data_IF_266544965103
#
_entry.id   IF_266544965103
#
_cell.length_a   1.000
_cell.length_b   1.000
_cell.length_c   1.000
_cell.angle_alpha   90.00
_cell.angle_beta   90.00
_cell.angle_gamma   90.00
#
_symmetry.space_group_name_H-M   'P 1'
#
loop_
_entity.id
_entity.type
_entity.pdbx_description
1 polymer ?
#
# COMPACT_ATOMS: atom_id res chain seq x y z
N UNK A 1 32.78 8.92 18.45
CA UNK A 1 33.73 7.83 17.20
C UNK A 1 33.58 9.42 15.95
N UNK A 2 34.16 8.81 15.06
CA UNK A 2 33.99 10.05 13.93
C UNK A 2 34.11 8.68 12.54
N UNK A 3 32.62 8.67 11.91
CA UNK A 3 32.43 8.22 10.82
C UNK A 3 31.91 8.70 9.21
N UNK A 4 32.51 8.64 8.32
CA UNK A 4 32.33 9.53 6.76
C UNK A 4 31.95 11.13 7.59
N UNK A 5 32.65 11.71 8.53
CA UNK A 5 32.54 13.36 8.94
C UNK A 5 31.48 13.11 9.26
N UNK A 6 30.75 12.06 10.31
CA UNK A 6 29.26 12.35 10.84
C UNK A 6 30.09 11.81 12.51
N UNK A 7 30.09 12.62 13.58
CA UNK A 7 30.28 12.33 14.92
C UNK A 7 29.34 11.11 15.27
N UNK A 8 29.43 9.84 16.11
CA UNK A 8 28.79 8.68 16.25
C UNK A 8 28.62 8.57 17.52
N UNK A 9 27.96 7.60 18.27
CA UNK A 9 27.32 7.38 19.51
C UNK A 9 27.64 5.67 19.87
N UNK A 10 28.60 5.13 19.83
CA UNK A 10 28.51 3.67 19.64
C UNK A 10 27.32 3.08 21.07
N UNK A 11 27.19 3.90 21.98
CA UNK A 11 26.30 3.40 22.96
C UNK A 11 25.28 3.09 22.40
N UNK A 12 24.60 4.00 21.38
CA UNK A 12 23.24 3.93 20.82
C UNK A 12 22.93 3.14 20.19
N UNK A 13 23.65 1.78 20.51
CA UNK A 13 23.92 0.37 19.85
C UNK A 13 23.09 -0.86 21.11
N UNK A 14 23.14 0.03 21.91
CA UNK A 14 21.91 -0.67 23.31
C UNK A 14 20.33 -0.31 22.89
N UNK A 15 20.26 0.35 22.04
CA UNK A 15 18.62 0.67 21.97
C UNK A 15 18.40 -0.22 20.75
N UNK A 16 19.12 -1.39 19.81
CA UNK A 16 18.65 -2.16 19.51
C UNK A 16 18.63 -3.67 20.43
N UNK A 17 18.01 -4.64 20.44
CA UNK A 17 17.88 -5.89 21.10
C UNK A 17 18.33 -7.06 20.28
N UNK A 18 19.08 -8.04 20.35
CA UNK A 18 20.11 -9.02 19.62
C UNK A 18 19.30 -9.37 18.63
N UNK A 19 18.15 -9.54 17.96
CA UNK A 19 17.23 -9.13 16.96
C UNK A 19 17.10 -8.80 16.47
N UNK A 20 17.12 -7.02 17.10
CA UNK A 20 17.45 -5.88 15.49
C UNK A 20 18.84 -5.98 15.26
N UNK A 21 19.57 -5.96 15.78
CA UNK A 21 20.98 -6.18 15.94
C UNK A 21 21.21 -7.18 14.35
N UNK A 22 21.21 -8.46 14.55
CA UNK A 22 20.75 -9.21 13.78
C UNK A 22 19.93 -8.99 12.43
N UNK A 23 18.97 -8.34 12.54
CA UNK A 23 17.80 -7.95 11.41
C UNK A 23 18.76 -6.57 10.66
N UNK A 24 19.60 -5.87 11.55
CA UNK A 24 20.24 -5.00 10.47
C UNK A 24 20.84 -5.34 9.90
N UNK A 25 22.12 -6.37 10.64
CA UNK A 25 23.04 -6.92 9.67
C UNK A 25 22.87 -7.72 8.78
N UNK A 26 21.63 -8.64 8.76
CA UNK A 26 21.47 -9.62 7.71
C UNK A 26 20.76 -8.74 6.27
N UNK A 27 19.94 -7.60 6.75
CA UNK A 27 19.06 -7.76 5.47
C UNK A 27 19.40 -5.94 5.61
N UNK A 28 20.36 -5.03 6.27
CA UNK A 28 20.59 -3.57 5.83
C UNK A 28 22.28 -3.18 5.76
N UNK A 29 22.95 -3.74 6.66
CA UNK A 29 24.15 -3.42 7.05
C UNK A 29 24.79 -3.39 5.53
N UNK A 30 26.34 -3.18 5.10
CA UNK A 30 27.25 -3.55 4.27
C UNK A 30 28.23 -4.51 5.41
N UNK A 31 28.73 -5.51 4.26
CA UNK A 31 29.60 -6.74 5.20
C UNK A 31 31.06 -5.35 5.89
N UNK A 32 31.09 -4.71 5.03
CA UNK A 32 32.40 -3.75 5.76
C UNK A 32 31.77 -2.57 7.14
N UNK A 33 30.85 -2.18 7.06
CA UNK A 33 29.86 -2.17 8.39
C UNK A 33 30.17 -2.98 9.46
N UNK A 34 30.26 -2.58 10.63
CA UNK A 34 30.41 -3.01 12.02
C UNK A 34 29.59 -3.11 12.92
N UNK A 35 28.72 -1.82 13.48
CA UNK A 35 27.59 -1.16 14.13
C UNK A 35 26.37 -0.82 13.19
N UNK A 36 25.27 -1.04 13.65
CA UNK A 36 24.32 -0.36 13.27
C UNK A 36 24.39 1.19 13.43
N UNK A 37 25.10 1.93 13.98
CA UNK A 37 25.59 3.20 14.12
C UNK A 37 26.58 4.11 12.72
N UNK A 38 26.89 2.84 12.29
CA UNK A 38 27.76 3.32 10.95
C UNK A 38 26.38 2.88 9.90
N UNK A 39 25.92 2.11 10.15
CA UNK A 39 24.77 2.33 8.91
C UNK A 39 23.89 3.59 8.75
N UNK A 40 23.43 4.11 9.86
CA UNK A 40 22.58 5.06 10.12
C UNK A 40 23.70 6.20 9.69
N UNK A 41 24.74 6.41 10.27
CA UNK A 41 25.69 7.30 9.53
C UNK A 41 25.95 7.75 8.18
N UNK A 42 26.35 6.74 7.63
CA UNK A 42 26.30 6.38 5.90
C UNK A 42 25.15 6.61 4.96
N UNK A 43 23.68 6.38 5.61
CA UNK A 43 22.20 6.79 4.94
C UNK A 43 22.05 8.50 5.62
N UNK A 44 22.61 9.04 6.67
CA UNK A 44 22.54 10.07 6.87
C UNK A 44 23.13 11.26 5.66
N UNK A 45 24.66 10.65 5.66
CA UNK A 45 25.52 11.52 4.45
C UNK A 45 24.42 11.03 3.28
N UNK A 46 24.39 10.19 3.13
CA UNK A 46 23.44 10.16 1.27
C UNK A 46 22.40 11.35 1.12
N UNK A 47 21.56 11.15 1.81
CA UNK A 47 20.86 11.91 1.87
C UNK A 47 20.62 13.22 2.66
N UNK A 48 21.86 14.33 2.82
CA UNK A 48 21.74 14.95 3.82
C UNK A 48 22.70 16.60 2.26
N UNK A 49 21.85 17.79 2.96
CA UNK A 49 22.15 18.50 1.56
C UNK A 49 23.54 18.93 2.13
N UNK A 50 24.24 19.01 3.43
CA UNK A 50 25.35 19.55 4.21
C UNK A 50 25.80 18.79 4.86
N UNK A 51 26.96 19.29 6.02
CA UNK A 51 27.53 18.57 6.92
C UNK A 51 26.44 18.31 8.00
N UNK A 52 26.23 19.70 8.87
CA UNK A 52 24.77 19.66 9.75
C UNK A 52 23.91 18.78 9.08
N UNK A 53 23.17 19.17 8.24
CA UNK A 53 22.10 18.00 8.04
C UNK A 53 22.47 16.27 7.75
N UNK A 54 23.48 16.18 7.82
CA UNK A 54 24.10 14.89 8.06
C UNK A 54 23.97 14.37 9.31
N UNK A 55 24.50 15.17 10.53
CA UNK A 55 24.56 15.10 11.46
C UNK A 55 23.46 15.27 12.20
N UNK A 56 22.07 16.08 11.84
CA UNK A 56 20.90 16.32 12.19
C UNK A 56 20.36 15.07 11.66
N UNK A 57 20.22 14.26 10.85
CA UNK A 57 19.99 12.97 9.90
C UNK A 57 20.31 11.96 11.21
N UNK A 58 21.39 11.40 11.19
CA UNK A 58 22.21 10.99 11.87
C UNK A 58 21.24 10.32 13.51
N UNK A 59 21.21 12.04 14.28
CA UNK A 59 21.33 12.00 15.57
C UNK A 59 19.70 11.12 16.00
N UNK A 60 18.88 11.87 14.67
CA UNK A 60 17.23 12.04 15.24
C UNK A 60 17.09 9.95 14.62
N UNK A 61 17.88 9.76 13.58
CA UNK A 61 17.76 8.12 13.16
C UNK A 61 18.37 7.27 14.36
N UNK A 62 19.72 7.23 14.43
CA UNK A 62 19.99 6.77 15.48
C UNK A 62 19.54 6.77 17.39
N UNK A 63 18.51 7.71 17.35
CA UNK A 63 17.72 7.95 18.18
C UNK A 63 16.49 7.26 18.42
N UNK A 64 16.09 6.67 17.24
CA UNK A 64 14.88 6.29 17.10
C UNK A 64 13.62 7.55 16.97
N UNK A 65 13.70 8.44 16.62
CA UNK A 65 13.16 9.26 16.62
C UNK A 65 12.81 9.89 15.49
N UNK A 66 13.29 9.41 14.16
CA UNK A 66 13.56 8.97 12.93
C UNK A 66 13.24 8.19 12.51
N UNK A 67 12.63 6.89 11.71
CA UNK A 67 12.46 5.60 11.09
C UNK A 67 12.89 5.82 9.58
N UNK A 68 13.80 5.25 9.05
CA UNK A 68 13.80 5.26 6.95
C UNK A 68 13.63 3.92 6.45
N UNK A 69 12.70 4.33 5.67
CA UNK A 69 11.99 3.36 4.86
C UNK A 69 13.34 2.24 4.70
N UNK A 70 12.83 1.24 4.23
CA UNK A 70 13.61 -0.21 3.83
C UNK A 70 14.59 0.22 3.13
N UNK A 71 14.15 0.35 1.26
CA UNK A 71 15.00 1.39 0.44
C UNK A 71 15.99 1.98 0.84
N UNK A 72 15.64 2.66 1.29
CA UNK A 72 16.44 4.41 1.81
C UNK A 72 17.70 3.68 2.93
N UNK A 73 17.10 2.82 3.55
CA UNK A 73 18.23 2.00 4.99
C UNK A 73 19.10 1.06 4.44
N UNK A 74 18.47 -0.12 3.48
CA UNK A 74 19.09 -1.04 2.90
C UNK A 74 20.35 -0.14 1.88
N UNK A 75 19.67 0.26 1.07
CA UNK A 75 20.36 0.81 -0.28
C UNK A 75 21.09 2.25 -0.15
N UNK A 76 20.73 2.97 0.28
CA UNK A 76 21.63 4.55 0.81
C UNK A 76 22.08 5.37 -0.79
N UNK A 77 21.29 5.10 -1.21
CA UNK A 77 21.74 6.09 -3.27
C UNK A 77 22.95 5.46 -4.11
N UNK A 78 22.87 3.48 -3.54
CA UNK A 78 23.67 2.58 -4.29
C UNK A 78 23.44 1.83 -4.96
N UNK A 79 24.15 1.31 -6.03
CA UNK A 79 23.63 0.70 -7.22
C UNK A 79 23.05 -0.42 -6.30
N UNK A 80 22.85 -0.98 -5.60
CA UNK A 80 22.24 -2.06 -4.94
C UNK A 80 20.67 -1.76 -5.17
N UNK A 81 19.75 -1.07 -5.51
CA UNK A 81 18.78 -0.53 -5.90
C UNK A 81 18.26 0.82 -5.41
N UNK A 82 16.81 1.13 -5.61
CA UNK A 82 16.36 2.50 -5.97
C UNK A 82 15.75 2.77 -4.48
N UNK A 83 16.54 4.11 -3.60
CA UNK A 83 15.58 4.33 -2.24
C UNK A 83 14.14 4.77 -2.54
N UNK A 84 13.67 3.97 -3.07
CA UNK A 84 11.56 3.47 -3.58
C UNK A 84 11.25 2.90 -3.16
N UNK A 85 10.53 2.76 -2.52
CA UNK A 85 9.43 1.57 -2.07
C UNK A 85 8.21 0.94 -2.21
N UNK A 86 7.52 2.47 -2.72
CA UNK A 86 5.83 2.30 -2.72
C UNK A 86 5.62 2.88 -4.50
N UNK A 87 5.22 2.16 -5.21
CA UNK A 87 4.35 2.36 -6.74
C UNK A 87 3.11 2.22 -6.76
N UNK A 88 2.40 3.37 -7.44
CA UNK A 88 0.91 3.37 -7.63
C UNK A 88 1.21 3.28 -9.07
N UNK A 89 -0.26 2.25 -9.51
CA UNK A 89 -0.52 2.25 -11.35
C UNK A 89 -2.63 2.15 -10.57
N UNK A 90 -2.41 2.57 -12.14
CA UNK A 90 -4.04 2.47 -12.83
C UNK A 90 -4.71 1.93 -13.42
N UNK A 91 -5.60 1.19 -13.59
CA UNK A 91 -6.02 -0.07 -14.83
C UNK A 91 -7.17 0.72 -15.24
N UNK A 92 -6.66 1.26 -16.68
CA UNK A 92 -8.03 2.06 -17.40
C UNK A 92 -8.62 0.52 -17.69
N UNK A 93 -9.53 0.90 -18.20
CA UNK A 93 -11.01 -0.12 -18.80
C UNK A 93 -10.54 -0.15 -20.27
N UNK A 94 -9.36 -0.65 -20.79
CA UNK A 94 -8.86 -0.85 -22.07
C UNK A 94 -8.25 -2.03 -22.21
N UNK A 95 -7.84 -2.42 -23.16
CA UNK A 95 -6.71 -4.02 -23.45
C UNK A 95 -5.49 -3.74 -23.07
N UNK A 96 -4.97 -2.44 -23.59
CA UNK A 96 -3.42 -1.96 -23.64
C UNK A 96 -3.58 -1.92 -21.65
N UNK A 97 -4.56 -1.37 -20.92
CA UNK A 97 -4.86 -1.00 -19.75
C UNK A 97 -4.49 -2.29 -19.15
N UNK A 98 -5.45 -2.95 -18.98
CA UNK A 98 -5.41 -4.39 -18.16
C UNK A 98 -4.35 -5.09 -18.85
N UNK A 99 -3.07 -5.65 -20.24
CA UNK A 99 -2.04 -5.99 -20.24
C UNK A 99 -1.00 -5.52 -19.80
N UNK A 100 -1.18 -3.93 -19.60
CA UNK A 100 0.45 -3.24 -19.30
C UNK A 100 0.69 -2.83 -18.10
N UNK A 101 -0.30 -2.51 -17.40
CA UNK A 101 -0.26 -2.47 -15.99
C UNK A 101 0.08 -3.57 -15.37
N UNK A 102 -0.61 -5.03 -15.59
CA UNK A 102 -0.31 -5.86 -14.85
C UNK A 102 1.53 -6.77 -15.22
N UNK A 103 1.94 -5.89 -16.51
CA UNK A 103 3.16 -6.28 -16.76
C UNK A 103 4.30 -5.48 -16.20
N UNK A 104 3.77 -4.30 -15.92
CA UNK A 104 4.43 -3.25 -15.26
C UNK A 104 4.35 -3.18 -13.34
N UNK A 105 3.23 -3.79 -13.07
CA UNK A 105 3.16 -4.22 -11.61
C UNK A 105 3.75 -5.54 -11.58
N UNK A 106 4.30 -6.49 -11.75
CA UNK A 106 5.25 -7.41 -12.06
C UNK A 106 6.79 -6.79 -12.11
N UNK A 107 7.04 -6.26 -12.74
CA UNK A 107 8.49 -5.45 -12.95
C UNK A 107 9.07 -4.61 -11.45
N UNK A 108 7.92 -3.90 -11.47
CA UNK A 108 7.83 -2.93 -9.97
C UNK A 108 7.99 -4.08 -8.69
N UNK A 109 7.01 -5.10 -9.11
CA UNK A 109 6.98 -5.88 -8.07
C UNK A 109 8.92 -7.13 -7.63
N UNK A 110 9.21 -6.96 -8.78
CA UNK A 110 10.49 -8.07 -8.52
C UNK A 110 12.07 -6.97 -8.28
N UNK A 111 11.52 -5.34 -8.62
CA UNK A 111 12.42 -4.66 -8.01
C UNK A 111 12.24 -4.45 -5.87
N UNK A 112 11.19 -4.91 -5.52
CA UNK A 112 11.45 -5.32 -4.35
C UNK A 112 10.03 -3.72 -3.89
N UNK A 113 9.36 -3.41 -4.83
CA UNK A 113 8.55 -2.38 -4.33
C UNK A 113 6.94 -2.82 -3.77
N UNK A 114 6.51 -1.80 -3.00
CA UNK A 114 5.11 -1.89 -2.80
C UNK A 114 3.91 -1.43 -4.04
N UNK A 115 3.02 -2.13 -4.46
CA UNK A 115 2.42 -1.74 -5.72
C UNK A 115 0.86 -1.45 -5.14
N UNK A 116 0.41 -0.23 -5.02
CA UNK A 116 -0.68 -0.19 -5.29
C UNK A 116 -1.63 0.31 -6.30
N UNK A 117 -3.04 -0.14 -6.55
CA UNK A 117 -3.38 -0.40 -7.98
C UNK A 117 -4.89 -0.20 -8.37
N UNK A 118 -5.01 0.97 -8.82
CA UNK A 118 -6.52 1.33 -8.57
C UNK A 118 -7.28 0.48 -9.75
N UNK A 119 -8.55 -0.27 -9.40
CA UNK A 119 -9.23 -0.46 -10.65
C UNK A 119 -10.99 0.35 -11.32
N UNK A 120 -9.94 0.70 -12.16
CA UNK A 120 -10.79 1.40 -13.23
C UNK A 120 -11.84 0.91 -14.16
N UNK A 121 -11.85 -0.61 -13.81
CA UNK A 121 -12.75 -1.10 -14.82
C UNK A 121 -14.03 -1.22 -14.66
N UNK A 122 -14.66 -1.99 -15.70
CA UNK A 122 -16.14 -1.90 -15.37
C UNK A 122 -16.35 -3.52 -14.80
N UNK A 123 -17.60 -3.25 -14.71
CA UNK A 123 -18.42 -5.01 -13.83
C UNK A 123 -18.55 -5.96 -15.10
N UNK A 124 -18.54 -6.98 -15.06
CA UNK A 124 -18.94 -8.04 -16.17
C UNK A 124 -20.19 -7.57 -16.81
N UNK A 125 -20.01 -7.33 -18.27
CA UNK A 125 -20.78 -7.13 -19.12
C UNK A 125 -20.51 -8.34 -20.38
N UNK A 126 -21.24 -8.00 -21.67
CA UNK A 126 -21.07 -8.91 -22.38
C UNK A 126 -19.09 -8.67 -23.26
N UNK A 127 -18.80 -7.77 -22.76
CA UNK A 127 -17.30 -7.66 -23.46
C UNK A 127 -16.73 -7.27 -22.11
N UNK A 128 -16.63 -7.35 -20.68
CA UNK A 128 -15.95 -7.26 -20.13
C UNK A 128 -16.49 -8.77 -19.11
N UNK A 129 -15.09 -9.53 -18.81
CA UNK A 129 -15.07 -10.21 -17.43
C UNK A 129 -15.55 -9.62 -16.01
N UNK A 130 -15.86 -8.66 -15.93
CA UNK A 130 -15.27 -7.50 -14.60
C UNK A 130 -14.33 -7.91 -13.86
N UNK A 131 -13.97 -7.11 -12.85
CA UNK A 131 -13.24 -7.30 -11.94
C UNK A 131 -12.80 -8.14 -10.96
N UNK A 132 -13.49 -8.97 -10.88
CA UNK A 132 -12.60 -10.59 -10.00
C UNK A 132 -11.64 -11.37 -10.46
N UNK A 133 -12.09 -11.57 -12.21
CA UNK A 133 -10.62 -12.38 -12.80
C UNK A 133 -9.52 -11.57 -12.76
N UNK A 134 -9.36 -10.06 -12.71
CA UNK A 134 -8.28 -9.41 -12.55
C UNK A 134 -7.64 -9.80 -11.45
N UNK A 135 -8.64 -9.22 -10.35
CA UNK A 135 -7.84 -9.44 -9.34
C UNK A 135 -7.52 -10.84 -9.30
N UNK A 136 -7.94 -12.26 -9.27
CA UNK A 136 -7.10 -13.44 -9.12
C UNK A 136 -5.82 -13.12 -10.25
N UNK A 137 -5.61 -12.79 -11.43
CA UNK A 137 -4.12 -12.97 -11.47
C UNK A 137 -3.32 -11.55 -10.73
N UNK A 138 -3.96 -10.54 -10.35
CA UNK A 138 -3.01 -10.33 -9.18
C UNK A 138 -2.61 -10.65 -7.94
N UNK A 139 -3.82 -11.62 -7.19
CA UNK A 139 -3.52 -12.60 -6.48
C UNK A 139 -2.37 -13.39 -6.95
N UNK A 140 -1.90 -13.54 -7.96
CA UNK A 140 -1.64 -15.31 -8.07
C UNK A 140 -0.06 -14.26 -8.49
N UNK A 141 0.27 -13.12 -9.53
CA UNK A 141 1.14 -12.43 -9.66
C UNK A 141 1.96 -11.97 -8.70
N UNK A 142 1.20 -11.58 -7.10
CA UNK A 142 1.45 -11.13 -6.27
C UNK A 142 2.60 -12.32 -5.71
N UNK A 143 2.56 -13.73 -5.96
CA UNK A 143 3.43 -14.27 -5.51
C UNK A 143 4.24 -15.10 -6.30
N UNK A 144 4.14 -15.13 -7.32
CA UNK A 144 5.45 -15.14 -8.61
C UNK A 144 6.04 -14.40 -9.07
N UNK A 145 5.97 -13.27 -8.82
CA UNK A 145 6.95 -12.30 -9.12
C UNK A 145 7.41 -11.74 -7.29
N UNK A 146 7.53 -12.41 -6.71
CA UNK A 146 7.89 -11.97 -4.97
C UNK A 146 9.53 -12.54 -5.02
N UNK A 147 10.31 -11.11 -5.10
CA UNK A 147 11.82 -11.18 -5.07
C UNK A 147 12.50 -10.12 -4.05
N UNK A 148 13.48 -10.52 -3.41
CA UNK A 148 14.48 -9.79 -2.45
C UNK A 148 14.22 -10.53 -1.13
N UNK A 149 15.24 -10.71 -0.76
CA UNK A 149 15.67 -11.21 0.44
C UNK A 149 15.08 -10.01 1.93
N UNK A 150 15.26 -8.69 1.26
CA UNK A 150 15.10 -8.05 2.27
C UNK A 150 13.20 -6.94 2.68
N UNK A 151 13.26 -7.13 1.39
CA UNK A 151 11.87 -6.67 1.23
C UNK A 151 10.99 -7.76 0.02
N UNK A 152 9.73 -8.37 0.49
CA UNK A 152 8.88 -8.92 -0.33
C UNK A 152 8.55 -8.05 -1.24
N UNK A 153 7.60 -7.85 -2.34
CA UNK A 153 6.89 -7.21 -3.30
C UNK A 153 5.17 -7.30 -2.72
N UNK A 154 4.66 -6.52 -2.68
CA UNK A 154 3.28 -6.67 -1.90
C UNK A 154 2.35 -5.73 -2.50
N UNK A 155 1.15 -6.37 -3.30
CA UNK A 155 -0.12 -5.38 -3.52
C UNK A 155 -0.74 -5.11 -3.24
N UNK A 156 -1.36 -3.90 -3.42
CA UNK A 156 -3.00 -3.52 -2.45
C UNK A 156 -3.67 -3.12 -3.69
N UNK A 157 -4.81 -3.70 -4.00
CA UNK A 157 -5.88 -3.62 -4.95
C UNK A 157 -7.19 -2.20 -4.79
N UNK A 158 -6.80 -1.39 -4.77
CA UNK A 158 -8.32 -0.27 -4.64
C UNK A 158 -9.23 -0.19 -5.42
N UNK A 159 -10.68 -0.16 -4.92
CA UNK A 159 -11.98 -0.31 -5.67
C UNK A 159 -12.86 0.91 -4.98
N UNK A 160 -13.55 2.34 -6.33
CA UNK A 160 -14.02 2.84 -5.48
C UNK A 160 -15.53 2.47 -4.74
N UNK A 161 -15.64 3.04 -3.47
CA UNK A 161 -17.10 2.69 -3.25
C UNK A 161 -18.26 2.63 -3.57
N UNK A 162 -18.35 3.44 -4.67
CA UNK A 162 -19.89 2.80 -5.62
C UNK A 162 -19.64 2.66 -6.82
N UNK A 163 -18.54 1.79 -7.01
CA UNK A 163 -18.30 0.78 -8.24
C UNK A 163 -19.54 -0.54 -7.79
N UNK A 164 -20.15 -0.87 -9.02
CA UNK A 164 -21.21 -2.34 -8.58
C UNK A 164 -20.79 -3.56 -7.91
N UNK A 165 -19.40 -3.74 -8.18
CA UNK A 165 -18.70 -5.32 -7.83
C UNK A 165 -18.09 -4.52 -6.62
N UNK A 166 -18.67 -3.70 -5.51
CA UNK A 166 -18.50 -3.82 -4.41
C UNK A 166 -18.63 -4.29 -2.82
N UNK A 167 -19.22 -5.25 -3.31
CA UNK A 167 -20.37 -6.18 -1.92
C UNK A 167 -18.93 -7.40 -1.75
N UNK A 168 -18.85 -7.77 -3.34
CA UNK A 168 -18.10 -9.07 -4.12
C UNK A 168 -16.27 -8.54 -3.78
N UNK A 169 -15.95 -7.16 -4.03
CA UNK A 169 -14.36 -7.15 -3.42
C UNK A 169 -14.17 -6.80 -2.18
N UNK A 170 -15.24 -6.33 -1.20
CA UNK A 170 -15.39 -6.69 0.12
C UNK A 170 -14.90 -7.57 0.57
N UNK A 171 -15.79 -9.19 0.27
CA UNK A 171 -15.69 -10.30 0.54
C UNK A 171 -14.23 -11.20 0.09
N UNK A 172 -13.60 -10.84 -0.79
CA UNK A 172 -12.44 -11.40 -1.33
C UNK A 172 -11.75 -12.02 -0.79
N UNK A 173 -11.65 -11.00 0.69
CA UNK A 173 -10.28 -11.89 1.61
C UNK A 173 -11.02 -12.72 2.90
N UNK A 174 -12.13 -13.19 2.49
CA UNK A 174 -12.66 -14.05 3.56
C UNK A 174 -12.09 -15.43 3.37
N UNK A 175 -11.24 -15.94 4.24
CA UNK A 175 -10.91 -17.38 4.21
C UNK A 175 -11.76 -18.44 3.41
N UNK A 176 -13.09 -18.42 3.90
CA UNK A 176 -14.04 -19.70 3.71
C UNK A 176 -15.08 -18.68 2.11
N UNK A 177 -15.81 -19.84 1.81
CA UNK A 177 -17.03 -19.77 0.92
C UNK A 177 -16.35 -19.79 -0.81
N UNK A 178 -16.98 -19.65 -1.90
CA UNK A 178 -16.25 -19.71 -3.06
C UNK A 178 -14.90 -19.20 -3.45
N UNK A 179 -14.01 -20.46 -3.49
CA UNK A 179 -12.57 -20.25 -3.94
C UNK A 179 -12.15 -19.32 -4.63
N UNK A 180 -13.11 -19.13 -5.95
CA UNK A 180 -12.85 -18.71 -7.58
C UNK A 180 -12.98 -17.05 -6.79
N UNK A 181 -13.72 -16.77 -5.88
CA UNK A 181 -14.31 -15.56 -5.36
C UNK A 181 -13.38 -14.74 -4.22
N UNK A 182 -12.17 -15.82 -3.97
CA UNK A 182 -10.85 -15.15 -3.13
C UNK A 182 -9.81 -14.67 -3.52
N UNK A 183 -9.24 -14.10 -2.75
CA UNK A 183 -7.84 -13.46 -3.14
C UNK A 183 -7.00 -12.96 -1.86
N UNK A 184 -6.42 -14.16 -1.26
CA UNK A 184 -6.01 -14.16 0.18
C UNK A 184 -4.28 -13.42 0.13
N UNK A 185 -3.98 -13.31 -1.11
CA UNK A 185 -2.60 -12.74 -0.78
C UNK A 185 -2.63 -11.25 -1.78
N UNK A 186 -3.73 -10.86 -2.03
CA UNK A 186 -3.50 -9.37 -2.45
C UNK A 186 -4.45 -8.65 -1.66
N UNK A 187 -4.03 -7.56 -0.49
CA UNK A 187 -4.40 -6.46 -0.06
C UNK A 187 -5.74 -5.65 -1.06
N UNK A 188 -6.07 -5.05 0.04
CA UNK A 188 -7.03 -4.22 -0.75
C UNK A 188 -7.89 -3.15 0.26
N UNK A 189 -8.11 -2.29 -0.56
CA UNK A 189 -8.87 -1.36 0.23
C UNK A 189 -10.08 -0.66 -0.76
N UNK A 190 -10.73 0.70 -0.50
CA UNK A 190 -11.22 1.51 -0.80
C UNK A 190 -11.36 2.27 -1.10
N UNK A 191 -11.92 3.52 -2.03
CA UNK A 191 -11.40 4.85 -2.17
C UNK A 191 -13.09 4.97 -1.39
N UNK A 192 -13.25 5.76 -0.55
CA UNK A 192 -14.05 6.62 -0.19
C UNK A 192 -14.21 8.35 -0.48
N UNK A 193 -15.34 8.69 -1.45
CA UNK A 193 -15.62 10.17 -1.21
C UNK A 193 -16.52 10.50 0.35
N UNK A 194 -16.37 12.05 -0.05
CA UNK A 194 -17.22 12.88 0.81
C UNK A 194 -18.41 12.70 0.77
N UNK A 195 -18.96 12.86 -0.44
CA UNK A 195 -20.54 12.58 -0.71
C UNK A 195 -21.04 11.31 -0.33
N UNK A 196 -20.25 10.03 0.16
CA UNK A 196 -20.96 8.87 1.05
C UNK A 196 -20.69 8.93 2.26
N UNK A 197 -19.78 9.53 2.92
CA UNK A 197 -19.89 10.15 3.91
C UNK A 197 -20.69 11.44 4.65
N UNK A 198 -20.72 11.75 3.52
CA UNK A 198 -22.16 12.93 4.11
C UNK A 198 -23.15 12.60 4.42
N UNK A 199 -23.56 11.52 3.29
CA UNK A 199 -24.61 10.52 2.95
C UNK A 199 -25.11 9.81 4.33
N UNK A 200 -23.65 8.95 4.91
CA UNK A 200 -24.07 8.08 5.54
C UNK A 200 -24.28 8.85 7.30
N UNK A 201 -23.60 10.02 7.37
CA UNK A 201 -23.64 11.07 8.26
C UNK A 201 -24.91 11.46 8.74
N UNK A 202 -25.50 12.08 7.65
CA UNK A 202 -27.01 12.49 7.33
C UNK A 202 -28.14 11.37 7.90
N UNK A 203 -27.98 10.28 7.22
CA UNK A 203 -28.77 9.17 7.66
C UNK A 203 -28.88 8.75 9.32
N UNK A 204 -27.70 9.02 9.53
CA UNK A 204 -27.14 8.50 11.34
C UNK A 204 -27.66 9.45 12.30
N UNK A 205 -27.80 10.62 11.53
CA UNK A 205 -28.45 11.77 12.57
C UNK A 205 -29.69 11.56 12.66
N UNK A 206 -30.62 11.59 11.35
CA UNK A 206 -32.27 11.52 11.12
C UNK A 206 -32.24 10.06 10.16
N UNK A 207 -32.77 9.30 11.43
CA UNK A 207 -33.08 7.68 11.20
C UNK A 207 -34.30 7.85 9.65
N UNK A 208 -34.97 8.58 9.38
CA UNK A 208 -35.96 8.57 8.11
C UNK A 208 -35.18 9.31 7.13
N UNK A 209 -34.06 9.84 7.06
CA UNK A 209 -33.05 10.47 6.01
C UNK A 209 -33.48 9.46 5.01
N UNK A 210 -33.00 9.64 3.48
CA UNK A 210 -33.05 9.01 2.50
C UNK A 210 -31.00 8.24 2.83
N UNK A 211 -30.72 6.85 2.36
CA UNK A 211 -29.01 6.48 2.64
C UNK A 211 -28.93 5.77 1.67
N UNK A 212 -29.80 6.42 0.48
CA UNK A 212 -29.49 5.04 -1.30
C UNK A 212 -28.17 5.57 -1.41
N UNK A 213 -27.05 4.97 -2.00
CA UNK A 213 -25.80 5.19 -2.51
C UNK A 213 -26.24 4.16 -3.84
N UNK A 214 -25.62 5.29 -4.60
CA UNK A 214 -26.28 4.81 -5.43
C UNK A 214 -24.13 4.01 -6.48
N UNK A 215 -24.50 2.73 -7.00
CA UNK A 215 -23.31 1.90 -7.45
C UNK A 215 -23.29 2.68 -9.02
N UNK A 216 -22.18 2.76 -9.39
CA UNK A 216 -22.49 2.75 -10.76
C UNK A 216 -21.67 2.63 -11.48
N UNK A 217 -21.44 2.24 -12.89
CA UNK A 217 -20.43 2.52 -14.05
C UNK A 217 -19.40 3.26 -14.07
N UNK A 218 -18.23 2.61 -13.64
CA UNK A 218 -17.07 3.85 -13.80
C UNK A 218 -16.74 4.58 -14.81
N UNK A 219 -17.39 3.92 -16.32
CA UNK A 219 -16.63 4.34 -18.15
C UNK A 219 -17.95 5.37 -17.90
N UNK A 220 -19.57 4.44 -17.62
CA UNK A 220 -20.50 5.66 -18.44
C UNK A 220 -21.09 6.26 -17.15
N UNK A 221 -20.56 6.31 -15.85
CA UNK A 221 -21.32 6.87 -14.87
C UNK A 221 -23.24 6.45 -14.83
N UNK A 222 -23.33 6.10 -15.55
CA UNK A 222 -24.67 5.19 -15.43
C UNK A 222 -24.89 4.66 -13.88
N UNK A 223 -26.15 4.44 -13.58
CA UNK A 223 -26.27 3.74 -12.12
C UNK A 223 -27.04 2.28 -12.78
N UNK A 224 -25.96 1.39 -11.36
CA UNK A 224 -26.19 0.27 -11.81
C UNK A 224 -26.98 -0.95 -10.93
N UNK A 225 -26.60 -0.13 -9.33
CA UNK A 225 -27.77 -0.84 -8.46
C UNK A 225 -27.82 0.45 -7.28
N UNK A 226 -28.45 0.43 -6.54
CA UNK A 226 -28.70 1.26 -5.24
C UNK A 226 -28.32 0.76 -4.04
N UNK A 227 -27.88 0.60 -3.30
CA UNK A 227 -27.41 -0.08 -1.90
C UNK A 227 -27.95 1.09 -0.59
N UNK A 228 -28.30 0.34 0.88
CA UNK A 228 -28.00 1.53 1.75
C UNK A 228 -26.67 1.62 1.83
N UNK A 229 -26.51 2.99 2.64
CA UNK A 229 -25.16 3.61 2.81
C UNK A 229 -24.87 2.92 4.06
N UNK A 230 -25.53 3.15 5.09
CA UNK A 230 -25.81 2.41 6.45
C UNK A 230 -25.20 0.87 6.33
N UNK A 231 -26.07 0.17 5.93
CA UNK A 231 -25.51 -1.35 5.28
C UNK A 231 -24.41 -1.34 4.91
N UNK A 232 -24.14 -1.17 3.97
CA UNK A 232 -22.80 -0.82 3.68
C UNK A 232 -21.43 -0.67 4.36
N UNK A 233 -21.55 0.34 5.12
CA UNK A 233 -20.53 1.23 5.70
C UNK A 233 -20.46 0.08 7.32
N UNK A 234 -21.68 -0.45 7.72
CA UNK A 234 -21.41 -1.79 8.34
C UNK A 234 -20.84 -3.05 7.83
N UNK A 235 -21.35 -3.60 6.86
CA UNK A 235 -20.51 -4.74 6.08
C UNK A 235 -18.97 -4.08 6.07
N UNK A 236 -18.45 -3.41 5.74
CA UNK A 236 -17.35 -2.40 5.40
C UNK A 236 -16.48 -2.57 6.90
N UNK A 237 -17.33 -2.32 8.24
CA UNK A 237 -16.57 -1.95 9.21
C UNK A 237 -17.07 -3.83 9.96
N UNK A 238 -17.93 -5.07 9.38
CA UNK A 238 -17.84 -6.02 10.00
C UNK A 238 -16.49 -6.57 9.19
N UNK A 239 -16.32 -6.48 8.08
CA UNK A 239 -15.41 -7.18 7.13
C UNK A 239 -13.62 -6.65 7.82
N UNK A 240 -13.50 -5.20 8.45
CA UNK A 240 -12.41 -4.92 9.02
C UNK A 240 -12.30 -5.90 10.12
N UNK A 241 -12.89 -6.08 10.97
CA UNK A 241 -12.71 -6.59 12.59
C UNK A 241 -12.23 -7.95 11.83
N UNK A 242 -13.03 -8.55 11.17
CA UNK A 242 -12.82 -9.98 11.11
C UNK A 242 -11.64 -10.35 10.01
N UNK A 243 -10.95 -9.24 9.32
CA UNK A 243 -9.50 -9.48 8.67
C UNK A 243 -8.16 -8.96 8.59
N UNK A 244 -9.23 -7.98 9.06
CA UNK A 244 -8.21 -6.34 9.14
C UNK A 244 -7.89 -5.60 7.93
N UNK A 245 -9.13 -6.24 6.92
CA UNK A 245 -9.06 -5.02 5.74
C UNK A 245 -10.73 -5.10 5.68
N UNK A 246 -10.76 -3.88 4.44
CA UNK A 246 -10.50 -3.25 3.73
C UNK A 246 -9.62 -1.80 4.08
N UNK A 247 -8.33 -1.43 3.62
CA UNK A 247 -8.07 -0.04 3.76
C UNK A 247 -9.21 0.64 3.81
N UNK A 248 -9.07 2.32 4.09
CA UNK A 248 -9.82 3.10 4.21
C UNK A 248 -9.34 3.81 3.46
N UNK A 249 -9.36 4.56 2.46
CA UNK A 249 -8.71 5.71 1.72
C UNK A 249 -9.76 6.86 1.57
N UNK A 250 -9.90 8.30 1.93
CA UNK A 250 -10.72 9.13 1.70
C UNK A 250 -9.89 9.68 0.96
N UNK A 251 -10.49 9.72 -0.68
CA UNK A 251 -9.66 10.02 -1.27
C UNK A 251 -10.35 11.38 -1.89
N UNK A 252 -10.99 12.17 -1.82
CA UNK A 252 -11.03 13.68 -1.48
C UNK A 252 -9.69 14.00 -0.77
N UNK A 253 -10.03 13.72 0.51
CA UNK A 253 -8.92 14.54 1.54
C UNK A 253 -7.73 14.06 1.08
N UNK A 254 -7.57 12.97 0.30
CA UNK A 254 -6.14 12.56 -0.24
C UNK A 254 -5.82 13.66 -1.49
N UNK A 255 -6.50 14.00 -2.42
CA UNK A 255 -6.76 15.06 -3.55
C UNK A 255 -6.39 16.37 -3.03
N UNK A 256 -7.22 16.80 -2.04
CA UNK A 256 -7.14 18.26 -1.33
C UNK A 256 -5.65 18.43 -1.39
N UNK A 257 -5.29 17.45 -0.45
CA UNK A 257 -3.72 18.02 0.52
C UNK A 257 -2.32 18.09 -0.35
N UNK A 258 -2.75 17.27 -2.30
CA UNK A 258 -1.84 16.95 -3.00
C UNK A 258 -1.58 18.73 -3.96
#
# INVERSE_FOLDING_TARGET
MEYLGITIDPNRDSFFDQSGVKRLKESYMKDTETSPQERFAFVSKQFSSNAEHAQRLYDYSSKHWLSYSTPILAFGKTERGLPISCYLNYINDSAEGLVDTLSETNWLSMLGGGVGIGFGMRSSDDKSTGVMPHLKMYDASSLAYRQGKTRRGSYAAYLNISHPDILMFLEMRKPTGDQNQRCLNLHHGLNITNDFMELLEGSMIDPEADDDWDLRDPHSNEVIDTVSAKDLWQRILEMRMQTGEPYLHFIDTSNDDM
#
